data_IF_348495960034
#
_entry.id   IF_348495960034
#
_cell.length_a   1.000
_cell.length_b   1.000
_cell.length_c   1.000
_cell.angle_alpha   90.00
_cell.angle_beta   90.00
_cell.angle_gamma   90.00
#
_symmetry.space_group_name_H-M   'P 1'
#
loop_
_entity.id
_entity.type
_entity.pdbx_description
1 polymer ?
#
# COMPACT_ATOMS: atom_id res chain seq x y z
N UNK A 1 -33.02 11.09 -11.81
CA UNK A 1 -32.44 9.35 -11.43
C UNK A 1 -31.09 9.80 -11.60
N UNK A 2 -30.28 9.96 -11.12
CA UNK A 2 -28.46 10.21 -11.04
C UNK A 2 -27.84 8.90 -11.06
N UNK A 3 -26.72 8.65 -12.35
CA UNK A 3 -26.32 7.97 -12.68
C UNK A 3 -25.23 7.92 -11.71
N UNK A 4 -25.25 7.10 -10.67
CA UNK A 4 -24.00 6.97 -9.83
C UNK A 4 -22.76 6.51 -11.19
N UNK A 5 -21.87 7.00 -11.78
CA UNK A 5 -20.91 6.63 -12.00
C UNK A 5 -20.10 5.89 -11.03
N UNK A 6 -20.33 4.58 -10.48
CA UNK A 6 -19.17 3.81 -10.20
C UNK A 6 -17.74 3.96 -10.85
N UNK A 7 -16.96 4.93 -10.45
CA UNK A 7 -15.57 5.18 -10.88
C UNK A 7 -15.10 4.18 -10.12
N UNK A 8 -14.79 2.85 -10.70
CA UNK A 8 -13.86 2.05 -10.24
C UNK A 8 -12.46 2.34 -10.14
N UNK A 9 -11.99 3.15 -9.04
CA UNK A 9 -10.78 3.44 -8.73
C UNK A 9 -10.26 2.13 -7.75
N UNK A 10 -9.18 2.29 -8.34
CA UNK A 10 -8.09 1.20 -7.42
C UNK A 10 -8.07 1.87 -5.96
N UNK A 11 -7.86 1.23 -5.17
CA UNK A 11 -7.69 1.46 -3.57
C UNK A 11 -6.19 0.89 -3.60
N UNK A 12 -5.22 2.42 -2.59
CA UNK A 12 -3.87 1.93 -2.04
C UNK A 12 -4.42 2.61 -1.29
N UNK A 13 -3.72 1.69 0.24
CA UNK A 13 -3.59 1.50 1.51
C UNK A 13 -2.65 1.90 1.84
N UNK A 14 -2.86 3.06 2.74
CA UNK A 14 -1.52 3.86 3.06
C UNK A 14 -1.57 3.45 4.28
N UNK A 15 -0.54 2.78 4.59
CA UNK A 15 0.34 2.66 6.12
C UNK A 15 1.66 3.16 6.62
N UNK A 16 1.27 3.64 7.83
CA UNK A 16 2.64 4.19 8.45
C UNK A 16 2.72 4.46 9.86
N UNK A 17 3.63 4.40 10.58
CA UNK A 17 3.46 5.25 11.71
C UNK A 17 3.39 6.40 12.38
N UNK A 18 2.39 7.21 12.48
CA UNK A 18 1.89 8.44 12.84
C UNK A 18 3.02 9.25 14.04
N UNK A 19 3.54 8.20 14.83
CA UNK A 19 4.75 8.55 16.07
C UNK A 19 5.70 9.16 16.20
N UNK A 20 6.22 8.32 14.56
CA UNK A 20 7.70 8.65 13.85
C UNK A 20 7.46 9.74 12.53
N UNK A 21 8.47 10.97 12.83
CA UNK A 21 8.75 11.85 11.75
C UNK A 21 8.75 11.36 10.43
N UNK A 22 9.45 10.56 10.40
CA UNK A 22 10.08 9.77 8.77
C UNK A 22 9.32 8.63 8.44
N UNK A 23 7.96 7.82 9.60
CA UNK A 23 6.95 7.19 9.01
C UNK A 23 5.44 7.95 8.61
N UNK A 24 5.72 9.11 8.39
CA UNK A 24 4.87 9.88 8.11
C UNK A 24 5.12 10.64 6.82
N UNK A 25 5.92 10.01 6.21
CA UNK A 25 6.31 9.69 4.80
C UNK A 25 5.31 9.02 3.71
N UNK A 26 4.94 8.23 4.27
CA UNK A 26 4.22 7.42 3.16
C UNK A 26 2.22 8.30 3.25
N UNK A 27 1.86 9.04 4.20
CA UNK A 27 1.13 9.48 4.17
C UNK A 27 1.01 11.35 3.31
N UNK A 28 2.40 11.56 3.30
CA UNK A 28 3.05 12.70 2.82
C UNK A 28 2.85 12.58 1.18
N UNK A 29 3.40 11.16 0.91
CA UNK A 29 3.51 10.79 -0.47
C UNK A 29 2.14 10.91 -0.81
N UNK A 30 0.98 9.78 -0.58
CA UNK A 30 -0.41 9.69 -0.55
C UNK A 30 -0.83 11.37 -1.01
N UNK A 31 -0.80 12.13 0.12
CA UNK A 31 -1.60 13.12 -0.06
C UNK A 31 -1.14 14.00 -1.20
N UNK A 32 0.50 14.04 -1.25
CA UNK A 32 0.76 14.74 -2.55
C UNK A 32 0.63 14.56 -4.15
N UNK A 33 0.29 13.09 -3.98
CA UNK A 33 -0.02 12.11 -5.18
C UNK A 33 -1.82 12.28 -5.49
N UNK A 34 -2.57 12.64 -4.51
CA UNK A 34 -4.05 12.60 -4.46
C UNK A 34 -4.32 13.54 -5.34
N UNK A 35 -5.23 12.98 -6.29
CA UNK A 35 -5.97 13.56 -7.30
C UNK A 35 -4.86 13.80 -8.48
N UNK A 36 -3.78 13.62 -8.25
CA UNK A 36 -2.67 13.79 -9.35
C UNK A 36 -2.94 12.32 -10.30
N UNK A 37 -3.52 11.54 -10.03
CA UNK A 37 -3.60 9.89 -10.78
C UNK A 37 -5.27 9.54 -10.59
N UNK A 38 -5.92 9.57 -11.79
CA UNK A 38 -6.97 9.28 -12.34
C UNK A 38 -7.18 7.86 -12.37
N UNK A 39 -8.19 7.55 -11.49
CA UNK A 39 -8.59 6.11 -11.34
C UNK A 39 -8.06 5.23 -9.87
N UNK A 40 -6.85 6.04 -9.11
CA UNK A 40 -6.71 5.85 -7.72
C UNK A 40 -7.21 6.93 -6.59
N UNK A 41 -7.13 5.79 -5.92
CA UNK A 41 -7.93 6.14 -4.96
C UNK A 41 -6.94 5.88 -2.87
N UNK A 42 -6.53 6.40 -2.78
CA UNK A 42 -5.63 6.59 -1.52
C UNK A 42 -6.23 6.48 -0.17
N UNK A 43 -6.26 5.53 1.01
CA UNK A 43 -7.05 5.38 2.09
C UNK A 43 -5.89 5.20 2.94
N UNK A 44 -6.26 6.25 4.19
CA UNK A 44 -5.52 5.99 5.14
C UNK A 44 -5.29 4.54 6.15
N UNK A 45 -5.01 4.15 6.72
CA UNK A 45 -5.02 2.62 7.65
C UNK A 45 -4.19 3.39 8.57
N UNK A 46 -5.32 3.45 9.89
CA UNK A 46 -4.01 2.82 11.34
C UNK A 46 -3.79 1.40 11.79
N UNK A 47 -2.32 1.63 12.22
CA UNK A 47 -1.97 0.41 12.96
C UNK A 47 -3.18 -0.35 13.62
N UNK A 48 -3.96 0.80 14.48
CA UNK A 48 -4.63 -0.20 15.32
C UNK A 48 -5.97 -0.46 14.59
N UNK A 49 -6.67 -0.13 13.65
CA UNK A 49 -7.79 -0.17 12.47
C UNK A 49 -8.15 -1.76 12.10
N UNK A 50 -9.06 -2.02 12.18
CA UNK A 50 -9.42 -3.62 11.26
C UNK A 50 -8.71 -3.11 10.02
N UNK A 51 -8.53 -4.04 9.14
CA UNK A 51 -7.77 -3.96 7.64
C UNK A 51 -8.99 -4.01 6.67
N UNK A 52 -9.24 -2.96 6.22
CA UNK A 52 -10.57 -2.58 5.16
C UNK A 52 -10.49 -3.53 3.73
N UNK A 53 -9.83 -4.02 3.85
CA UNK A 53 -9.71 -4.84 2.49
C UNK A 53 -9.99 -7.03 2.33
N UNK A 54 -10.63 -6.89 3.54
CA UNK A 54 -10.72 -8.28 3.61
C UNK A 54 -11.59 -9.01 2.75
N UNK A 55 -12.18 -8.19 1.60
CA UNK A 55 -12.87 -8.77 0.47
C UNK A 55 -12.48 -8.20 -0.90
N UNK A 56 -11.10 -7.49 -0.55
CA UNK A 56 -10.90 -7.51 -1.94
C UNK A 56 -9.76 -8.28 -2.61
N UNK A 57 -9.90 -8.20 -4.07
CA UNK A 57 -9.40 -9.37 -4.92
C UNK A 57 -8.09 -8.81 -5.04
N UNK A 58 -7.41 -7.49 -5.14
CA UNK A 58 -6.27 -6.79 -5.40
C UNK A 58 -6.04 -5.74 -4.71
N UNK A 59 -4.82 -6.08 -3.34
CA UNK A 59 -4.79 -5.19 -2.71
C UNK A 59 -3.58 -3.96 -2.93
N UNK A 60 -3.85 -3.08 -3.18
CA UNK A 60 -1.90 -2.39 -3.25
C UNK A 60 -1.73 -1.38 -2.14
N UNK A 61 -1.00 -1.85 -1.29
CA UNK A 61 -0.09 -0.91 -0.37
C UNK A 61 0.57 0.08 -0.28
N UNK A 62 0.47 1.27 -0.03
CA UNK A 62 1.97 2.27 0.62
C UNK A 62 2.61 2.27 1.78
N UNK A 63 3.66 1.67 1.89
CA UNK A 63 4.55 1.81 3.59
C UNK A 63 5.73 2.34 3.59
N UNK A 64 6.49 2.52 4.31
CA UNK A 64 7.44 2.99 4.44
C UNK A 64 7.97 1.59 5.18
N UNK A 65 9.56 1.28 4.58
CA UNK A 65 10.48 0.06 4.19
C UNK A 65 11.52 0.17 5.26
N UNK A 66 11.76 -0.02 6.13
CA UNK A 66 13.23 -0.26 6.88
C UNK A 66 14.29 -0.87 5.77
N UNK A 67 15.21 -0.77 5.41
CA UNK A 67 16.26 -1.50 4.87
C UNK A 67 16.27 -1.40 2.90
N UNK A 68 15.45 -0.73 2.47
CA UNK A 68 15.62 -0.28 1.39
C UNK A 68 16.02 1.10 0.70
N UNK A 69 16.81 1.79 0.02
CA UNK A 69 17.50 2.61 -0.15
C UNK A 69 16.53 3.18 -1.08
N UNK A 70 15.64 2.75 -2.34
CA UNK A 70 15.06 3.11 -3.36
C UNK A 70 13.59 2.60 -3.08
N UNK A 71 12.72 3.26 -3.76
CA UNK A 71 10.91 2.59 -3.93
C UNK A 71 11.28 1.86 -4.59
N UNK A 72 10.71 0.51 -4.13
CA UNK A 72 10.92 -0.53 -4.32
C UNK A 72 9.36 -1.45 -4.85
N UNK A 73 8.78 -2.39 -5.62
CA UNK A 73 7.58 -3.16 -5.41
C UNK A 73 7.86 -4.62 -4.98
N UNK A 74 7.59 -4.77 -3.64
CA UNK A 74 7.45 -6.50 -3.24
C UNK A 74 5.88 -6.66 -3.67
N UNK A 75 5.91 -7.88 -4.18
CA UNK A 75 4.52 -8.84 -4.44
C UNK A 75 4.77 -9.47 -3.41
N UNK A 76 3.65 -10.69 -3.79
CA UNK A 76 2.89 -11.53 -2.47
C UNK A 76 3.92 -12.78 -2.50
N UNK A 77 5.42 -12.98 -3.49
CA UNK A 77 5.98 -14.00 -3.47
C UNK A 77 7.28 -13.41 -2.91
N UNK A 78 7.76 -11.96 -2.38
CA UNK A 78 8.62 -11.31 -1.82
C UNK A 78 8.31 -10.95 -0.43
N UNK A 79 7.25 -11.16 -0.18
CA UNK A 79 6.51 -10.83 1.34
C UNK A 79 6.98 -12.01 2.38
N UNK A 80 7.86 -12.93 2.33
CA UNK A 80 8.65 -13.43 2.64
C UNK A 80 10.19 -12.41 3.51
N UNK A 81 10.13 -12.14 2.14
CA UNK A 81 11.78 -11.47 2.58
C UNK A 81 11.81 -10.15 3.38
N UNK A 82 10.37 -9.54 3.32
CA UNK A 82 10.05 -8.00 4.22
C UNK A 82 10.21 -9.01 5.72
N UNK A 83 11.31 -8.23 5.74
CA UNK A 83 11.30 -7.59 7.52
C UNK A 83 11.09 -6.29 7.52
N UNK A 84 9.56 -6.18 7.58
CA UNK A 84 8.90 -5.44 8.26
C UNK A 84 9.37 -5.31 9.32
N UNK A 85 9.57 -3.63 9.74
CA UNK A 85 10.19 -3.20 10.12
C UNK A 85 10.58 -3.67 11.52
N UNK A 86 11.19 -4.14 12.47
CA UNK A 86 10.77 -4.94 13.88
C UNK A 86 10.44 -3.78 14.97
N UNK A 87 9.36 -3.94 14.79
CA UNK A 87 8.50 -2.48 15.38
C UNK A 87 9.20 -3.21 16.61
N UNK A 88 9.97 -2.98 17.71
CA UNK A 88 10.36 -3.31 19.26
C UNK A 88 9.43 -3.20 20.33
N UNK A 89 7.93 -3.59 20.24
CA UNK A 89 7.15 -4.19 20.61
C UNK A 89 6.56 -5.35 19.79
N UNK A 90 6.46 -6.48 21.00
CA UNK A 90 5.63 -7.52 20.98
C UNK A 90 4.54 -7.69 20.62
N UNK A 91 3.78 -6.04 20.57
CA UNK A 91 2.24 -5.59 20.45
C UNK A 91 1.94 -5.53 19.61
N UNK A 92 3.21 -5.28 18.72
CA UNK A 92 2.91 -4.18 17.23
C UNK A 92 2.23 -5.41 15.71
N UNK A 93 1.45 -5.43 15.54
CA UNK A 93 0.73 -6.59 14.95
C UNK A 93 1.81 -5.96 13.34
N UNK A 94 2.44 -6.92 12.80
CA UNK A 94 3.40 -7.14 11.69
C UNK A 94 2.53 -6.85 10.29
N UNK A 95 2.56 -6.04 9.80
CA UNK A 95 1.09 -6.04 8.41
C UNK A 95 1.72 -7.67 7.37
N UNK A 96 2.92 -7.81 7.38
CA UNK A 96 3.43 -8.92 6.80
C UNK A 96 3.04 -10.15 7.26
N UNK A 97 2.53 -10.05 8.48
CA UNK A 97 1.57 -11.62 8.92
C UNK A 97 0.42 -11.08 8.62
N UNK A 98 -0.01 -10.06 9.22
CA UNK A 98 -1.87 -9.68 8.42
C UNK A 98 -1.81 -10.49 7.12
N UNK A 99 -1.48 -9.89 6.34
CA UNK A 99 -1.18 -10.53 4.77
C UNK A 99 -0.85 -11.46 4.46
N UNK A 100 -0.24 -12.20 5.27
CA UNK A 100 -0.27 -13.66 4.79
C UNK A 100 -0.95 -14.68 5.78
N UNK A 101 -1.92 -13.92 6.62
CA UNK A 101 -3.03 -14.32 6.98
C UNK A 101 -4.14 -14.69 6.60
N UNK A 102 -4.67 -12.92 5.93
CA UNK A 102 -5.54 -12.95 4.82
C UNK A 102 -5.57 -14.12 3.87
N UNK A 103 -4.07 -13.93 3.31
CA UNK A 103 -4.03 -15.11 1.76
C UNK A 103 -4.34 -16.61 2.41
N UNK A 104 -3.69 -16.63 3.41
CA UNK A 104 -4.07 -18.15 3.90
C UNK A 104 -5.50 -18.46 4.02
N UNK A 105 -6.61 -17.63 4.39
CA UNK A 105 -7.87 -17.51 4.25
C UNK A 105 -8.64 -17.33 3.07
N UNK A 106 -8.00 -17.52 2.01
CA UNK A 106 -8.13 -16.92 0.59
C UNK A 106 -9.61 -15.44 0.52
N UNK A 107 -9.22 -14.67 1.43
CA UNK A 107 -9.67 -13.37 1.83
C UNK A 107 -8.90 -12.48 0.77
N UNK A 108 -8.23 -12.90 0.01
CA UNK A 108 -7.14 -11.59 -0.65
C UNK A 108 -6.28 -12.65 -1.66
N UNK A 109 -6.78 -12.49 -2.87
CA UNK A 109 -6.11 -13.16 -4.30
C UNK A 109 -4.44 -12.55 -4.39
N UNK A 110 -4.28 -10.96 -4.67
CA UNK A 110 -3.17 -10.36 -4.79
C UNK A 110 -2.70 -9.32 -4.01
N UNK A 111 -1.73 -9.34 -3.33
CA UNK A 111 -1.26 -8.19 -2.89
C UNK A 111 0.28 -7.39 -3.52
N UNK A 112 0.15 -6.11 -4.10
CA UNK A 112 1.21 -5.24 -3.99
C UNK A 112 1.46 -4.30 -3.08
N UNK A 113 3.32 -4.73 -2.34
CA UNK A 113 3.37 -3.38 -1.42
C UNK A 113 4.49 -2.21 -2.51
N UNK A 114 4.39 -1.25 -1.95
CA UNK A 114 4.99 -0.37 -2.97
C UNK A 114 5.97 0.40 -1.71
N UNK A 115 7.13 -0.47 -1.32
CA UNK A 115 7.75 0.30 -0.04
C UNK A 115 8.66 1.33 -0.75
N UNK A 116 8.43 2.54 0.05
CA UNK A 116 8.83 3.94 0.58
C UNK A 116 10.53 3.83 1.62
N UNK A 117 11.68 4.23 1.20
CA UNK A 117 12.75 4.48 1.85
C UNK A 117 12.65 5.63 2.67
N UNK A 118 12.88 5.07 4.33
CA UNK A 118 12.51 5.84 5.35
C UNK A 118 13.71 7.16 5.13
N UNK A 119 14.40 6.76 3.93
CA UNK A 119 15.96 8.13 4.13
C UNK A 119 15.97 7.70 2.69
N UNK A 120 16.19 9.37 1.97
CA UNK A 120 16.49 9.80 1.10
C UNK A 120 15.45 10.41 0.13
N UNK A 121 15.80 10.59 -1.22
CA UNK A 121 15.10 10.98 -1.79
C UNK A 121 13.83 10.46 -2.70
N UNK A 122 12.64 10.97 -2.31
CA UNK A 122 11.59 10.12 -2.88
C UNK A 122 11.26 10.40 -4.25
N UNK A 123 10.99 9.16 -4.95
CA UNK A 123 10.88 9.58 -6.71
C UNK A 123 9.26 9.54 -6.77
N UNK A 124 8.89 10.66 -6.61
CA UNK A 124 7.19 10.68 -7.20
C UNK A 124 6.96 10.31 -8.61
N UNK A 125 7.86 10.08 -9.65
CA UNK A 125 7.35 10.27 -10.98
C UNK A 125 7.67 8.36 -11.23
N UNK A 126 8.36 7.84 -10.44
CA UNK A 126 8.52 6.06 -10.43
C UNK A 126 7.02 6.11 -9.26
N UNK A 127 6.61 6.14 -8.58
CA UNK A 127 5.48 5.87 -7.55
C UNK A 127 4.05 6.56 -8.61
N UNK A 128 3.88 7.35 -9.26
CA UNK A 128 2.92 7.94 -9.96
C UNK A 128 3.11 6.55 -11.17
N UNK A 129 4.13 6.42 -11.89
CA UNK A 129 4.41 5.26 -12.99
C UNK A 129 3.80 3.90 -12.53
N UNK A 130 4.41 3.28 -11.50
CA UNK A 130 3.82 2.24 -10.89
C UNK A 130 2.39 2.03 -10.29
N UNK A 131 1.77 3.50 -9.94
CA UNK A 131 0.50 2.92 -9.83
C UNK A 131 -0.39 3.58 -11.06
N UNK A 132 0.27 4.29 -12.36
CA UNK A 132 -0.84 4.29 -13.53
C UNK A 132 -0.16 3.03 -14.31
N UNK A 133 0.36 1.51 -14.09
CA UNK A 133 0.64 0.80 -14.57
C UNK A 133 -0.22 0.00 -13.80
N UNK A 134 -0.61 0.00 -12.66
CA UNK A 134 -1.32 -1.33 -11.88
C UNK A 134 -2.88 -1.21 -12.42
N UNK A 135 -3.33 1.02 -12.72
CA UNK A 135 -4.47 0.94 -12.70
C UNK A 135 -4.58 0.15 -14.37
N UNK A 136 -3.59 0.36 -15.21
CA UNK A 136 -4.11 -0.33 -16.74
C UNK A 136 -4.03 -1.99 -16.74
N UNK A 137 -3.64 -2.55 -15.80
CA UNK A 137 -3.60 -4.16 -15.38
C UNK A 137 -4.84 -4.02 -15.37
N UNK A 138 -5.26 -3.53 -14.13
CA UNK A 138 -6.76 -3.95 -13.90
C UNK A 138 -7.83 -3.76 -14.15
N UNK A 139 -7.92 -2.38 -14.92
CA UNK A 139 -8.78 -2.57 -16.35
C UNK A 139 -8.74 -3.28 -17.66
N UNK A 140 -7.70 -4.01 -17.77
CA UNK A 140 -7.56 -4.94 -18.94
C UNK A 140 -7.74 -6.54 -18.42
N UNK A 141 -7.97 -6.97 -16.83
CA UNK A 141 -8.32 -7.97 -16.37
C UNK A 141 -9.33 -8.17 -16.00
N UNK A 142 -10.63 -7.26 -16.35
CA UNK A 142 -11.64 -7.42 -15.90
C UNK A 142 -12.64 -8.05 -17.12
#
# INVERSE_FOLDING_TARGET
>A
MVMVKLNLKMKVYVFGNQDLPQDNLAFQVADKLQNKIKGVEFTTVKLNEDLPFTDEKQVVILDTVEGIKKVEIIDENDLDKLTLSPKTSVHDFDLGFQLKYLKKLDKLQKVTIIGLPPKGEINYFLIQSILRKLVAQDMQGS
#
